data_IF_256231173656
#
_entry.id   IF_256231173656
#
_cell.length_a   1.000
_cell.length_b   1.000
_cell.length_c   1.000
_cell.angle_alpha   90.00
_cell.angle_beta   90.00
_cell.angle_gamma   90.00
#
_symmetry.space_group_name_H-M   'P 1'
#
loop_
_entity.id
_entity.type
_entity.pdbx_description
1 polymer ?
#
# COMPACT_ATOMS: atom_id res chain seq x y z
N UNK A 1 -18.22 41.04 30.60
CA UNK A 1 -17.95 39.59 29.66
C UNK A 1 -19.75 39.47 29.20
N UNK A 2 -20.92 39.82 30.14
CA UNK A 2 -21.86 39.50 29.88
C UNK A 2 -22.59 40.02 28.28
N UNK A 3 -22.04 41.32 28.00
CA UNK A 3 -22.67 42.15 26.85
C UNK A 3 -21.32 41.95 25.88
N UNK A 4 -20.15 41.36 25.77
CA UNK A 4 -19.60 40.17 24.91
C UNK A 4 -20.07 39.12 24.24
N UNK A 5 -20.75 38.60 25.40
CA UNK A 5 -21.15 36.90 25.12
C UNK A 5 -22.65 37.07 24.23
N UNK A 6 -23.62 38.72 24.70
CA UNK A 6 -24.96 38.47 23.98
C UNK A 6 -24.83 38.75 22.56
N UNK A 7 -23.65 39.59 22.24
CA UNK A 7 -23.22 40.54 20.90
C UNK A 7 -23.03 39.14 20.09
N UNK A 8 -22.24 38.13 20.51
CA UNK A 8 -21.60 36.67 19.87
C UNK A 8 -23.11 36.04 19.54
N UNK A 9 -23.87 35.80 20.41
CA UNK A 9 -25.18 35.34 20.66
C UNK A 9 -26.09 35.72 19.04
N UNK A 10 -26.17 37.20 19.14
CA UNK A 10 -26.87 37.16 17.95
C UNK A 10 -26.38 37.31 17.08
N UNK A 11 -25.10 37.70 16.79
CA UNK A 11 -24.14 37.03 15.18
C UNK A 11 -24.49 36.02 15.05
N UNK A 12 -24.45 35.09 15.62
CA UNK A 12 -24.68 33.99 15.37
C UNK A 12 -26.12 33.38 14.57
N UNK A 13 -27.29 34.10 15.34
CA UNK A 13 -28.75 34.11 15.16
C UNK A 13 -29.26 35.09 13.80
N UNK A 14 -28.01 35.72 13.60
CA UNK A 14 -28.06 36.38 11.86
C UNK A 14 -27.61 35.65 11.04
N UNK A 15 -26.66 34.89 11.51
CA UNK A 15 -25.74 33.71 9.98
C UNK A 15 -27.21 32.76 9.92
N UNK A 16 -27.74 32.34 11.21
CA UNK A 16 -29.07 31.05 10.78
C UNK A 16 -29.92 31.73 9.63
N UNK A 17 -30.24 32.43 9.70
CA UNK A 17 -31.95 33.17 8.72
C UNK A 17 -31.06 33.86 7.15
N UNK A 18 -29.94 33.34 6.46
CA UNK A 18 -29.99 33.40 5.11
C UNK A 18 -29.99 32.14 5.17
N UNK A 19 -31.22 32.16 3.87
CA UNK A 19 -32.11 30.55 3.71
C UNK A 19 -30.75 30.73 2.49
N UNK A 20 -30.23 29.07 2.72
CA UNK A 20 -29.21 28.67 1.87
C UNK A 20 -30.15 28.17 0.75
N UNK A 21 -30.44 28.67 -0.47
CA UNK A 21 -30.91 28.31 -1.49
C UNK A 21 -29.79 27.54 -2.34
N UNK A 22 -29.33 25.70 -2.17
CA UNK A 22 -28.57 25.02 -2.70
C UNK A 22 -28.68 23.97 -2.00
N UNK A 23 -29.59 23.21 -1.57
CA UNK A 23 -29.62 22.05 -1.20
C UNK A 23 -29.09 21.32 -2.63
N UNK A 24 -27.94 20.89 -2.42
CA UNK A 24 -27.21 19.86 -4.20
C UNK A 24 -27.64 18.56 -3.68
N UNK A 25 -28.77 17.98 -4.16
CA UNK A 25 -29.14 16.27 -4.29
C UNK A 25 -27.79 15.12 -4.99
N UNK A 26 -26.98 14.23 -4.61
CA UNK A 26 -26.26 13.52 -4.91
C UNK A 26 -27.09 12.60 -5.30
N UNK A 27 -26.74 12.00 -7.30
CA UNK A 27 -27.75 11.13 -7.59
C UNK A 27 -27.24 9.93 -7.36
N UNK A 28 -28.04 8.93 -7.00
CA UNK A 28 -27.58 7.11 -6.54
C UNK A 28 -27.30 7.13 -7.53
N UNK A 29 -26.52 7.31 -8.73
CA UNK A 29 -26.39 6.25 -10.08
C UNK A 29 -24.53 7.14 -10.10
N UNK A 30 -23.96 6.00 -10.90
CA UNK A 30 -22.55 7.12 -11.33
C UNK A 30 -22.64 6.15 -12.74
N UNK A 31 -22.20 7.09 -13.30
CA UNK A 31 -21.89 6.51 -14.93
C UNK A 31 -20.29 5.94 -15.29
N UNK A 32 -20.39 4.82 -15.51
CA UNK A 32 -19.12 4.11 -15.93
C UNK A 32 -19.19 4.09 -17.37
N UNK A 33 -17.82 4.40 -17.81
CA UNK A 33 -17.75 4.09 -19.36
C UNK A 33 -17.15 2.30 -19.59
N UNK A 34 -17.48 1.64 -20.77
CA UNK A 34 -17.21 0.17 -20.56
C UNK A 34 -16.38 0.29 -22.07
N UNK A 35 -15.30 -0.51 -22.29
CA UNK A 35 -14.60 -0.62 -23.75
C UNK A 35 -14.16 -2.38 -23.28
N UNK A 36 -14.05 -2.90 -24.50
CA UNK A 36 -13.34 -3.73 -24.72
C UNK A 36 -12.70 -3.88 -26.41
N UNK A 37 -11.91 -4.84 -25.97
CA UNK A 37 -10.85 -5.61 -27.31
C UNK A 37 -11.09 -6.89 -27.68
N UNK A 38 -11.47 -7.38 -28.31
CA UNK A 38 -12.85 -6.56 -29.37
C UNK A 38 -14.12 -5.77 -28.97
N UNK A 39 -14.65 -5.20 -29.68
CA UNK A 39 -15.33 -4.26 -29.22
C UNK A 39 -16.39 -4.81 -29.15
N UNK A 40 -17.98 -4.40 -28.83
CA UNK A 40 -19.40 -5.10 -29.12
C UNK A 40 -19.43 -6.57 -28.28
N UNK A 41 -19.00 -5.85 -26.91
CA UNK A 41 -19.15 -7.11 -25.89
C UNK A 41 -20.12 -6.51 -25.11
N UNK A 42 -21.02 -7.39 -25.00
CA UNK A 42 -22.32 -7.17 -23.80
C UNK A 42 -22.17 -7.00 -22.06
N UNK A 43 -22.54 -5.62 -22.10
CA UNK A 43 -22.08 -5.22 -20.63
C UNK A 43 -23.37 -6.06 -19.66
N UNK A 44 -23.01 -6.52 -18.41
CA UNK A 44 -23.21 -7.14 -17.75
C UNK A 44 -22.94 -6.46 -15.93
N UNK A 45 -24.48 -5.95 -15.25
CA UNK A 45 -23.68 -5.26 -14.08
C UNK A 45 -24.52 -6.30 -13.06
N UNK A 46 -23.51 -6.60 -11.59
CA UNK A 46 -24.46 -7.51 -11.13
C UNK A 46 -25.08 -8.39 -11.53
N UNK A 47 -24.79 -9.24 -12.28
CA UNK A 47 -26.11 -10.31 -13.11
C UNK A 47 -27.01 -9.90 -14.00
N UNK A 48 -27.14 -8.63 -13.86
CA UNK A 48 -27.83 -7.89 -15.23
C UNK A 48 -27.93 -7.41 -16.60
N UNK A 49 -28.08 -8.10 -17.42
CA UNK A 49 -27.75 -7.29 -18.96
C UNK A 49 -28.40 -5.55 -18.98
N UNK A 50 -27.43 -5.51 -19.45
CA UNK A 50 -27.95 -3.73 -18.99
C UNK A 50 -28.25 -2.98 -20.51
N UNK A 51 -28.33 -4.24 -21.70
CA UNK A 51 -28.81 -4.04 -23.20
C UNK A 51 -28.01 -3.04 -23.84
N UNK A 52 -26.54 -2.78 -23.61
CA UNK A 52 -25.96 -2.22 -24.34
C UNK A 52 -24.37 -2.91 -24.90
N UNK A 53 -23.99 -2.67 -25.45
CA UNK A 53 -22.38 -3.48 -26.04
C UNK A 53 -21.44 -2.22 -25.92
N UNK A 54 -19.76 -2.60 -25.71
CA UNK A 54 -19.06 -1.51 -25.47
C UNK A 54 -18.71 -1.71 -27.09
N UNK A 55 -17.96 -0.17 -26.93
CA UNK A 55 -17.86 0.97 -26.16
C UNK A 55 -19.01 1.76 -25.82
N UNK A 56 -19.60 1.73 -24.57
CA UNK A 56 -20.57 2.48 -24.17
C UNK A 56 -20.60 3.03 -22.57
N UNK A 57 -21.10 4.01 -22.29
CA UNK A 57 -21.67 4.22 -20.70
C UNK A 57 -22.83 3.92 -20.07
N UNK A 58 -22.76 3.34 -19.24
CA UNK A 58 -23.94 2.42 -18.24
C UNK A 58 -23.84 3.02 -16.94
N UNK A 59 -25.70 3.34 -16.74
CA UNK A 59 -25.64 4.08 -15.01
C UNK A 59 -26.02 2.60 -14.24
N UNK A 60 -24.37 2.52 -13.16
CA UNK A 60 -24.44 1.88 -11.91
C UNK A 60 -25.28 2.22 -10.77
N UNK A 61 -25.63 1.60 -9.87
CA UNK A 61 -26.09 1.71 -8.96
C UNK A 61 -25.28 2.28 -8.08
N UNK A 62 -24.89 3.56 -7.24
CA UNK A 62 -23.96 3.26 -5.86
C UNK A 62 -24.03 2.66 -4.51
N UNK A 63 -25.39 1.92 -4.45
CA UNK A 63 -25.70 1.39 -3.25
C UNK A 63 -25.84 -0.21 -3.90
N UNK A 64 -24.95 -0.62 -3.22
CA UNK A 64 -24.49 -2.21 -3.03
C UNK A 64 -24.73 -2.70 -2.06
N UNK A 65 -25.26 -4.01 -1.75
CA UNK A 65 -25.65 -4.91 -0.64
C UNK A 65 -24.96 -6.05 -1.09
N UNK A 66 -24.45 -6.60 0.27
CA UNK A 66 -23.35 -7.86 0.23
C UNK A 66 -24.37 -8.99 -0.36
N UNK A 67 -23.96 -10.01 -0.93
CA UNK A 67 -24.45 -11.41 -1.43
C UNK A 67 -25.53 -11.14 -2.18
N UNK A 68 -25.36 -9.90 -2.97
CA UNK A 68 -26.67 -9.98 -4.05
C UNK A 68 -26.35 -10.68 -5.08
N UNK A 69 -24.83 -10.38 -5.52
CA UNK A 69 -24.99 -11.36 -6.53
C UNK A 69 -23.25 -12.22 -6.21
N UNK A 70 -22.71 -13.53 -6.86
CA UNK A 70 -21.62 -13.86 -6.46
C UNK A 70 -21.10 -14.15 -5.22
N UNK A 71 -21.69 -13.89 -4.25
CA UNK A 71 -21.29 -13.84 -2.51
C UNK A 71 -20.70 -12.36 -2.55
N UNK A 72 -20.91 -11.23 -3.52
CA UNK A 72 -20.56 -9.99 -3.02
C UNK A 72 -20.12 -9.47 -1.45
N UNK A 73 -18.83 -8.78 -1.45
CA UNK A 73 -19.26 -7.87 -0.30
C UNK A 73 -19.92 -7.09 -0.45
N UNK A 74 -20.23 -6.31 0.79
CA UNK A 74 -21.02 -4.70 1.10
C UNK A 74 -20.45 -3.70 -0.14
N UNK A 75 -21.27 -3.22 -1.11
CA UNK A 75 -20.52 -2.04 -2.13
C UNK A 75 -19.62 -2.43 -2.94
N UNK A 76 -19.61 -4.04 -3.33
CA UNK A 76 -18.82 -4.26 -4.25
C UNK A 76 -19.57 -4.39 -5.52
N UNK A 77 -19.13 -3.91 -6.60
CA UNK A 77 -20.09 -4.20 -7.79
C UNK A 77 -18.99 -5.33 -8.53
N UNK A 78 -19.91 -5.87 -9.56
CA UNK A 78 -19.27 -6.59 -10.55
C UNK A 78 -19.93 -6.35 -11.58
N UNK A 79 -18.73 -6.31 -12.47
CA UNK A 79 -18.70 -6.04 -13.88
C UNK A 79 -18.78 -7.29 -14.82
N UNK A 80 -19.39 -7.84 -16.08
CA UNK A 80 -19.13 -8.56 -16.78
C UNK A 80 -19.14 -8.50 -18.44
N UNK A 81 -18.58 -8.83 -18.85
CA UNK A 81 -18.06 -8.66 -20.48
C UNK A 81 -18.57 -9.54 -21.46
N UNK A 82 -19.33 -10.26 -22.17
CA UNK A 82 -19.62 -11.42 -22.66
C UNK A 82 -19.63 -11.39 -24.20
N UNK A 83 -18.91 -12.19 -24.56
CA UNK A 83 -18.78 -12.04 -26.42
C UNK A 83 -18.72 -13.17 -27.20
N UNK A 84 -19.21 -13.27 -27.68
CA UNK A 84 -19.34 -14.84 -28.24
C UNK A 84 -18.21 -15.38 -28.82
N UNK A 85 -17.62 -16.50 -28.60
CA UNK A 85 -16.37 -17.04 -28.72
C UNK A 85 -15.33 -16.56 -27.75
N UNK A 86 -15.65 -15.53 -27.19
CA UNK A 86 -14.62 -15.14 -26.64
C UNK A 86 -14.81 -16.14 -24.35
N UNK A 87 -13.75 -15.71 -23.80
CA UNK A 87 -13.94 -15.76 -22.61
C UNK A 87 -14.33 -14.93 -21.73
N UNK A 88 -15.53 -15.25 -21.02
CA UNK A 88 -16.53 -14.01 -20.19
C UNK A 88 -15.12 -13.19 -19.32
N UNK A 89 -15.29 -11.85 -19.19
CA UNK A 89 -14.22 -11.11 -18.49
C UNK A 89 -15.04 -10.72 -17.34
N UNK A 90 -14.50 -10.87 -16.21
CA UNK A 90 -15.27 -10.41 -15.14
C UNK A 90 -14.15 -9.26 -14.02
N UNK A 91 -14.74 -8.20 -13.93
CA UNK A 91 -14.24 -6.97 -13.04
C UNK A 91 -15.19 -7.08 -11.79
N UNK A 92 -14.23 -6.60 -11.01
CA UNK A 92 -14.43 -6.27 -9.40
C UNK A 92 -13.98 -5.41 -8.78
N UNK A 93 -15.30 -4.34 -8.66
CA UNK A 93 -14.98 -2.66 -8.33
C UNK A 93 -15.73 -2.70 -6.68
N UNK A 94 -14.97 -1.86 -6.24
CA UNK A 94 -15.17 -1.73 -4.51
C UNK A 94 -15.41 -0.40 -4.53
N UNK A 95 -16.49 -0.27 -3.80
CA UNK A 95 -17.02 1.09 -3.56
C UNK A 95 -15.95 2.21 -2.62
N UNK A 96 -15.28 3.28 -3.07
CA UNK A 96 -14.28 4.24 -2.10
C UNK A 96 -15.34 5.21 -1.47
N UNK A 97 -15.11 5.76 -0.40
CA UNK A 97 -15.43 7.18 0.18
C UNK A 97 -15.15 8.32 -0.81
N UNK A 98 -15.47 8.78 -0.83
CA UNK A 98 -15.12 10.25 -1.70
C UNK A 98 -14.65 11.17 -0.74
N UNK A 99 -13.70 11.60 -0.45
CA UNK A 99 -13.25 12.64 -0.13
C UNK A 99 -13.55 14.25 0.02
N UNK A 100 -14.26 14.04 -1.21
CA UNK A 100 -14.49 15.60 -1.76
C UNK A 100 -16.64 15.79 -1.15
N UNK A 101 -17.21 14.44 -0.63
CA UNK A 101 -17.83 14.98 0.25
C UNK A 101 -17.77 15.31 1.63
N UNK A 102 -16.45 15.36 1.78
CA UNK A 102 -16.51 15.66 3.27
C UNK A 102 -16.83 17.31 3.40
N UNK A 103 -16.90 18.24 2.49
CA UNK A 103 -17.31 19.68 2.07
C UNK A 103 -18.50 19.99 1.94
N UNK A 104 -19.48 18.68 1.30
CA UNK A 104 -20.66 18.60 1.46
C UNK A 104 -21.62 18.07 2.77
N UNK A 105 -20.62 17.30 3.21
CA UNK A 105 -20.74 17.12 5.28
C UNK A 105 -21.00 18.52 5.88
N UNK A 106 -20.34 19.32 5.55
CA UNK A 106 -19.67 20.55 6.47
C UNK A 106 -21.15 21.58 6.13
N UNK A 107 -21.84 21.30 4.67
CA UNK A 107 -22.62 21.96 3.88
C UNK A 107 -24.44 21.15 4.26
N UNK A 108 -24.70 20.24 4.20
CA UNK A 108 -25.48 19.54 4.45
C UNK A 108 -25.86 20.01 6.39
N UNK A 109 -24.28 19.73 7.28
CA UNK A 109 -24.57 20.00 8.81
C UNK A 109 -24.94 21.33 9.15
N UNK A 110 -24.71 22.29 7.77
CA UNK A 110 -25.32 23.92 8.18
C UNK A 110 -26.76 24.14 7.32
N UNK A 111 -27.24 22.70 7.13
CA UNK A 111 -28.36 23.05 6.68
C UNK A 111 -29.87 22.33 7.21
N UNK A 112 -29.40 22.11 8.65
CA UNK A 112 -30.17 20.87 9.09
C UNK A 112 -30.35 19.46 8.51
N UNK A 113 -29.00 18.90 7.86
CA UNK A 113 -29.10 17.72 7.15
C UNK A 113 -30.33 17.14 6.32
N UNK A 114 -31.15 17.85 5.67
CA UNK A 114 -32.09 17.59 4.89
C UNK A 114 -31.67 16.84 3.74
N UNK A 115 -30.47 16.91 3.57
CA UNK A 115 -29.34 16.49 2.30
C UNK A 115 -28.53 14.89 2.80
N UNK A 116 -28.39 14.85 3.89
CA UNK A 116 -27.67 13.78 4.50
C UNK A 116 -29.08 12.83 4.61
N UNK A 117 -30.13 12.91 4.87
CA UNK A 117 -31.57 12.18 5.04
C UNK A 117 -32.15 11.48 3.97
N UNK A 118 -31.47 12.08 2.39
CA UNK A 118 -32.05 11.73 1.22
C UNK A 118 -30.54 10.89 0.74
N UNK A 119 -29.62 11.16 0.61
CA UNK A 119 -28.70 10.84 0.02
C UNK A 119 -27.77 9.77 0.59
N UNK A 120 -27.89 9.49 2.11
CA UNK A 120 -27.22 8.36 2.78
C UNK A 120 -27.82 7.10 2.67
N UNK A 121 -29.38 6.71 2.07
CA UNK A 121 -30.20 5.56 1.93
C UNK A 121 -29.83 5.71 0.69
N UNK A 122 -29.35 6.44 -0.12
CA UNK A 122 -28.98 6.20 -1.95
C UNK A 122 -27.48 6.12 -2.16
N UNK A 123 -26.72 5.67 -0.94
CA UNK A 123 -25.29 5.96 -1.46
C UNK A 123 -24.51 6.41 -1.58
N UNK A 124 -24.85 7.38 -2.26
CA UNK A 124 -24.46 8.67 -2.91
C UNK A 124 -22.92 9.13 -2.71
N UNK A 125 -22.39 8.52 -1.28
CA UNK A 125 -20.96 8.86 -0.66
C UNK A 125 -20.26 8.04 -1.68
N UNK A 126 -20.16 7.07 -1.92
CA UNK A 126 -19.67 5.73 -2.47
C UNK A 126 -19.56 6.08 -4.15
N UNK A 127 -17.93 6.18 -4.54
CA UNK A 127 -17.80 6.01 -6.04
C UNK A 127 -16.90 4.69 -6.47
N UNK A 128 -17.25 4.43 -7.35
CA UNK A 128 -17.04 3.49 -8.14
C UNK A 128 -15.47 3.98 -9.24
N UNK A 129 -15.02 3.37 -9.69
CA UNK A 129 -14.50 3.10 -11.02
C UNK A 129 -15.06 3.85 -12.08
N UNK A 130 -13.95 5.15 -12.57
CA UNK A 130 -15.18 5.79 -14.65
C UNK A 130 -15.14 4.95 -15.34
N UNK A 131 -14.73 3.95 -15.20
CA UNK A 131 -13.65 3.24 -16.69
C UNK A 131 -13.56 1.81 -16.48
N UNK A 132 -14.11 0.71 -17.17
CA UNK A 132 -14.03 -0.56 -17.32
C UNK A 132 -13.24 -0.57 -18.78
N UNK A 133 -12.08 -1.46 -18.75
CA UNK A 133 -11.70 -1.83 -20.26
C UNK A 133 -11.55 -3.11 -20.08
N UNK A 134 -11.66 -3.82 -21.05
CA UNK A 134 -11.29 -5.17 -21.09
C UNK A 134 -10.78 -6.02 -22.30
N UNK A 135 -9.71 -6.33 -22.54
CA UNK A 135 -9.16 -7.27 -23.50
C UNK A 135 -9.75 -8.77 -23.54
N UNK A 136 -10.34 -9.30 -24.56
CA UNK A 136 -11.01 -10.25 -24.40
C UNK A 136 -10.42 -11.38 -25.06
N UNK A 137 -10.26 -12.26 -24.51
CA UNK A 137 -9.22 -13.44 -25.19
C UNK A 137 -10.00 -14.69 -25.86
N UNK A 138 -9.91 -15.10 -27.00
CA UNK A 138 -10.64 -15.72 -28.00
C UNK A 138 -10.50 -17.22 -26.78
N UNK A 139 -11.63 -17.93 -26.91
CA UNK A 139 -11.88 -18.88 -26.19
C UNK A 139 -11.11 -20.78 -26.07
N UNK A 140 -10.75 -20.60 -27.83
CA UNK A 140 -9.69 -21.07 -28.27
C UNK A 140 -8.30 -21.32 -27.82
N UNK A 141 -8.00 -20.42 -27.21
CA UNK A 141 -6.51 -20.31 -26.63
C UNK A 141 -6.60 -21.23 -25.68
N UNK A 142 -7.17 -20.66 -24.62
CA UNK A 142 -7.24 -21.32 -23.13
C UNK A 142 -7.43 -22.82 -23.05
N UNK A 143 -7.79 -23.55 -24.17
CA UNK A 143 -8.09 -24.99 -24.19
C UNK A 143 -6.52 -25.47 -24.67
N UNK A 144 -5.97 -24.32 -24.94
CA UNK A 144 -3.77 -25.18 -25.45
C UNK A 144 -3.18 -25.03 -24.49
N UNK A 145 -3.33 -24.06 -23.42
CA UNK A 145 -2.91 -23.91 -22.00
C UNK A 145 -2.77 -25.06 -21.10
N UNK A 146 -3.98 -25.76 -20.78
CA UNK A 146 -4.30 -26.67 -19.91
C UNK A 146 -3.71 -28.20 -19.94
N UNK A 147 -3.52 -28.09 -21.38
CA UNK A 147 -2.84 -29.84 -22.14
C UNK A 147 -1.08 -29.74 -21.62
N UNK A 148 -0.79 -28.16 -21.75
CA UNK A 148 0.83 -28.01 -21.69
C UNK A 148 1.44 -28.10 -20.22
N UNK A 149 0.73 -28.40 -19.27
CA UNK A 149 1.33 -27.94 -17.58
C UNK A 149 1.59 -29.71 -17.43
N UNK A 150 1.03 -30.17 -17.60
CA UNK A 150 1.24 -31.39 -17.58
C UNK A 150 2.34 -32.69 -17.89
N UNK A 151 3.17 -32.11 -18.90
CA UNK A 151 4.11 -32.97 -20.09
C UNK A 151 5.54 -31.89 -19.82
N UNK A 152 6.02 -31.46 -18.58
CA UNK A 152 7.74 -30.95 -18.31
C UNK A 152 7.84 -31.59 -17.26
N UNK A 153 8.10 -33.09 -16.80
CA UNK A 153 9.24 -33.41 -16.30
C UNK A 153 9.90 -34.14 -16.70
N UNK A 154 11.37 -33.41 -17.96
CA UNK A 154 12.39 -34.11 -17.57
C UNK A 154 13.24 -33.55 -18.70
N UNK A 155 14.78 -33.03 -18.64
CA UNK A 155 15.67 -32.91 -19.15
C UNK A 155 15.19 -32.17 -20.35
N UNK A 156 16.58 -30.90 -20.45
CA UNK A 156 17.78 -30.53 -21.15
C UNK A 156 17.71 -30.23 -22.56
N UNK A 157 17.62 -28.76 -22.70
CA UNK A 157 18.48 -28.06 -24.12
C UNK A 157 18.71 -26.95 -24.00
N UNK A 158 19.51 -26.42 -24.01
CA UNK A 158 19.63 -25.17 -24.62
C UNK A 158 19.87 -25.00 -25.89
N UNK A 159 19.52 -23.84 -26.40
CA UNK A 159 19.60 -22.73 -27.26
C UNK A 159 19.11 -22.01 -28.05
N UNK A 160 19.46 -20.65 -27.24
CA UNK A 160 18.67 -19.16 -28.11
C UNK A 160 17.62 -19.06 -29.12
N UNK A 161 16.77 -18.02 -28.04
CA UNK A 161 15.94 -17.06 -28.78
C UNK A 161 16.02 -15.79 -27.80
N UNK A 162 16.85 -14.89 -28.84
CA UNK A 162 16.52 -13.69 -28.16
C UNK A 162 14.90 -12.70 -29.42
N UNK A 163 14.84 -11.29 -28.96
CA UNK A 163 14.23 -10.87 -28.15
C UNK A 163 12.95 -10.64 -28.58
N UNK A 164 12.07 -9.55 -27.98
CA UNK A 164 10.35 -8.85 -28.02
C UNK A 164 9.64 -9.63 -28.48
N UNK A 165 8.59 -10.45 -27.64
CA UNK A 165 7.19 -9.32 -27.49
C UNK A 165 6.92 -9.76 -26.86
N UNK A 166 6.60 -8.56 -25.85
CA UNK A 166 5.62 -8.41 -24.64
C UNK A 166 4.29 -7.68 -25.68
N UNK A 167 3.17 -8.33 -25.11
CA UNK A 167 2.24 -7.84 -25.13
C UNK A 167 2.04 -6.94 -23.72
N UNK A 168 1.16 -5.71 -23.93
CA UNK A 168 1.66 -5.06 -22.79
C UNK A 168 0.76 -5.59 -21.30
N UNK A 169 1.60 -5.11 -20.02
CA UNK A 169 1.56 -5.78 -19.28
C UNK A 169 -0.11 -4.89 -18.78
N UNK A 170 -0.65 -6.28 -17.91
CA UNK A 170 -2.04 -5.91 -17.37
C UNK A 170 -1.79 -5.88 -15.77
N UNK A 171 -1.79 -5.15 -15.48
CA UNK A 171 -2.58 -4.70 -14.45
C UNK A 171 -2.10 -5.39 -12.92
N UNK A 172 -1.33 -4.85 -11.92
CA UNK A 172 -1.41 -5.20 -10.67
C UNK A 172 -1.42 -6.94 -9.96
N UNK A 173 -0.50 -7.23 -9.93
CA UNK A 173 0.06 -8.53 -9.62
C UNK A 173 -0.28 -8.59 -8.27
N UNK A 174 0.21 -8.22 -7.10
CA UNK A 174 0.10 -7.60 -5.38
C UNK A 174 -0.62 -7.39 -4.66
N UNK A 175 -1.53 -6.40 -5.66
CA UNK A 175 -2.46 -5.49 -4.93
C UNK A 175 -3.72 -6.69 -4.83
N UNK A 176 -3.73 -6.98 -5.79
CA UNK A 176 -5.57 -7.62 -5.69
C UNK A 176 -5.28 -9.14 -5.04
N UNK A 177 -6.42 -10.13 -4.94
CA UNK A 177 -6.43 -11.36 -4.42
C UNK A 177 -5.52 -11.44 -2.70
N UNK A 178 -5.37 -10.12 -2.36
CA UNK A 178 -4.58 -10.40 -1.14
C UNK A 178 -5.22 -11.52 0.16
N UNK A 179 -4.28 -12.80 0.42
CA UNK A 179 -5.41 -13.61 0.94
C UNK A 179 -5.52 -13.17 2.31
N UNK A 180 -6.46 -13.95 2.67
CA UNK A 180 -7.14 -13.55 3.99
C UNK A 180 -7.01 -14.98 5.03
N UNK A 181 -6.52 -14.42 6.06
CA UNK A 181 -6.78 -15.49 7.17
C UNK A 181 -7.79 -15.27 8.14
N UNK A 182 -8.43 -15.82 9.07
CA UNK A 182 -9.47 -16.02 9.72
C UNK A 182 -8.81 -15.70 11.19
N UNK A 183 -7.79 -16.22 11.44
CA UNK A 183 -6.66 -15.85 12.95
C UNK A 183 -6.09 -14.31 12.92
N UNK A 184 -6.51 -14.04 13.67
CA UNK A 184 -6.01 -12.60 14.48
C UNK A 184 -5.30 -12.63 15.75
N UNK A 185 -4.06 -12.28 15.99
CA UNK A 185 -3.56 -12.55 17.05
C UNK A 185 -3.85 -10.59 17.79
N UNK A 186 -4.63 -10.77 18.93
CA UNK A 186 -4.68 -9.50 19.67
C UNK A 186 -3.48 -8.47 20.00
N UNK A 187 -2.50 -9.58 20.18
CA UNK A 187 -0.85 -8.78 20.81
C UNK A 187 -0.64 -8.44 19.41
N UNK A 188 -0.68 -8.32 18.47
CA UNK A 188 -0.10 -8.30 16.87
C UNK A 188 -0.20 -7.10 16.93
N UNK A 189 1.05 -5.75 16.87
CA UNK A 189 0.86 -4.67 16.52
C UNK A 189 1.12 -4.12 15.23
N UNK A 190 1.02 -3.27 14.24
CA UNK A 190 1.91 -2.32 13.30
C UNK A 190 1.81 -1.67 12.94
N UNK A 191 2.88 -0.80 12.41
CA UNK A 191 3.51 0.68 12.10
C UNK A 191 3.95 0.53 11.22
N UNK A 192 3.27 1.12 9.80
CA UNK A 192 3.43 1.00 8.54
C UNK A 192 3.31 2.44 8.00
N UNK A 193 4.38 2.82 7.49
CA UNK A 193 5.04 4.10 7.31
C UNK A 193 5.18 4.27 5.73
N UNK A 194 4.93 5.20 5.26
CA UNK A 194 5.35 5.44 3.27
C UNK A 194 5.15 6.47 3.62
N UNK A 195 6.93 7.09 3.04
CA UNK A 195 6.70 8.67 2.90
C UNK A 195 7.00 8.50 1.30
N UNK A 196 6.36 9.14 0.16
CA UNK A 196 6.48 9.53 -1.03
C UNK A 196 7.13 10.91 -1.29
N UNK A 197 6.05 11.86 -0.67
CA UNK A 197 5.88 13.13 -1.34
C UNK A 197 6.84 14.02 -0.24
N UNK A 198 8.11 14.22 -0.60
CA UNK A 198 9.20 15.34 0.20
C UNK A 198 8.73 16.82 -0.83
N UNK A 199 9.07 17.02 -1.56
CA UNK A 199 8.62 18.02 -2.19
C UNK A 199 7.92 18.84 -1.99
N UNK A 200 6.18 18.33 -1.93
CA UNK A 200 5.12 19.00 -1.08
C UNK A 200 5.26 19.90 -0.22
N UNK A 201 6.16 19.26 1.07
CA UNK A 201 6.55 19.51 2.37
C UNK A 201 8.01 20.19 2.64
N UNK A 202 8.80 20.93 1.81
CA UNK A 202 9.74 21.01 1.35
C UNK A 202 9.84 21.72 0.56
N UNK A 203 10.61 22.96 0.56
CA UNK A 203 10.35 23.91 -0.29
C UNK A 203 11.81 23.83 -1.01
N UNK A 204 11.69 23.87 -2.26
CA UNK A 204 12.63 24.55 -3.34
C UNK A 204 13.44 22.64 -3.43
N UNK A 205 12.56 21.60 -3.04
CA UNK A 205 12.82 20.23 -3.86
C UNK A 205 12.42 19.84 -5.40
N UNK A 206 12.64 19.60 -6.25
CA UNK A 206 12.36 19.12 -7.32
C UNK A 206 11.27 17.49 -7.27
N UNK A 207 10.48 17.36 -7.68
CA UNK A 207 9.30 16.02 -7.51
C UNK A 207 10.43 14.85 -7.95
N UNK A 208 11.58 14.93 -8.30
CA UNK A 208 12.94 13.97 -8.79
C UNK A 208 12.98 13.09 -7.18
N UNK A 209 13.48 13.85 -6.22
CA UNK A 209 13.26 14.26 -5.19
C UNK A 209 12.05 13.08 -3.97
N UNK A 210 11.25 12.70 -5.04
CA UNK A 210 9.66 12.19 -4.47
C UNK A 210 10.69 10.69 -4.62
N UNK A 211 9.95 9.79 -3.20
CA UNK A 211 9.94 8.37 -3.31
C UNK A 211 9.18 7.37 -3.74
N UNK A 212 9.08 7.32 -5.50
CA UNK A 212 8.30 6.55 -6.22
C UNK A 212 7.57 5.35 -5.92
N UNK A 213 6.27 5.85 -5.57
CA UNK A 213 5.45 4.49 -5.04
C UNK A 213 5.30 4.08 -3.61
N UNK A 214 6.16 4.91 -2.35
CA UNK A 214 6.24 4.52 -0.88
C UNK A 214 4.79 4.78 -0.23
N UNK A 215 4.04 5.31 -1.13
CA UNK A 215 2.73 5.52 -0.55
C UNK A 215 2.27 3.90 -0.73
N UNK A 216 2.08 3.49 -2.34
CA UNK A 216 1.20 2.63 -2.48
C UNK A 216 1.89 1.51 -1.74
N UNK A 217 3.28 0.95 -1.60
CA UNK A 217 4.13 0.26 -0.52
C UNK A 217 3.21 -0.34 0.33
N UNK A 218 2.84 0.94 1.27
CA UNK A 218 2.67 1.12 2.85
C UNK A 218 1.35 1.19 2.59
N UNK A 219 0.14 1.16 1.59
CA UNK A 219 -0.62 1.09 1.74
C UNK A 219 -1.40 -0.56 1.60
N UNK A 220 -0.92 -0.96 -0.12
CA UNK A 220 -1.08 -2.42 0.19
C UNK A 220 -0.12 -3.09 0.90
N UNK A 221 1.15 -3.08 1.68
CA UNK A 221 1.33 -3.44 2.86
C UNK A 221 0.80 -3.66 4.00
N UNK A 222 -0.08 -2.54 4.43
CA UNK A 222 -1.48 -2.42 5.52
C UNK A 222 -2.07 -3.42 5.33
N UNK A 223 -2.83 -3.52 4.24
CA UNK A 223 -4.13 -4.63 3.52
C UNK A 223 -3.45 -6.41 4.00
N UNK A 224 -1.86 -6.53 3.54
CA UNK A 224 -1.34 -7.58 4.01
C UNK A 224 -1.43 -8.00 5.52
N UNK A 225 -1.07 -6.67 6.25
CA UNK A 225 -0.69 -6.96 7.96
C UNK A 225 -2.05 -7.59 8.38
N UNK A 226 -2.97 -6.62 7.55
CA UNK A 226 -4.58 -7.11 8.33
C UNK A 226 -5.05 -7.86 7.87
N UNK A 227 -5.17 -8.67 6.30
CA UNK A 227 -5.77 -9.75 5.91
C UNK A 227 -4.79 -11.09 6.18
N UNK A 228 -3.45 -10.62 6.09
CA UNK A 228 -2.58 -11.98 5.57
C UNK A 228 -1.92 -12.33 7.19
N UNK A 229 -1.65 -11.71 7.71
CA UNK A 229 -0.42 -11.26 8.56
C UNK A 229 -1.00 -11.36 10.36
N UNK A 230 -2.54 -11.08 10.05
CA UNK A 230 -3.48 -11.71 11.39
C UNK A 230 -3.41 -10.50 12.14
N UNK A 231 -3.07 -9.26 11.89
CA UNK A 231 -3.09 -7.98 12.47
C UNK A 231 -4.72 -7.58 12.62
N UNK A 232 -5.14 -7.51 14.02
CA UNK A 232 -6.61 -6.56 14.21
C UNK A 232 -6.55 -4.80 13.68
N UNK A 233 -7.36 -4.72 12.91
CA UNK A 233 -7.50 -3.45 12.13
C UNK A 233 -6.99 -2.33 13.46
N UNK A 234 -7.68 -2.25 14.70
CA UNK A 234 -7.58 -1.60 15.78
C UNK A 234 -6.23 -1.24 16.47
N UNK A 235 -4.91 -2.38 15.99
CA UNK A 235 -3.52 -2.33 16.65
C UNK A 235 -2.97 -2.35 14.96
N UNK A 236 -3.37 -1.49 13.94
CA UNK A 236 -2.74 -0.87 12.76
C UNK A 236 -2.66 0.68 13.25
N UNK A 237 -1.24 0.66 12.72
CA UNK A 237 -1.17 2.27 12.61
C UNK A 237 -0.40 3.13 10.96
N UNK A 238 -1.14 3.04 9.95
CA UNK A 238 -0.55 3.50 9.09
C UNK A 238 -0.34 4.99 8.54
N UNK A 239 0.83 5.29 8.68
CA UNK A 239 1.15 6.61 8.20
C UNK A 239 1.50 6.87 6.86
N UNK A 240 1.05 8.05 5.76
CA UNK A 240 1.63 8.24 4.78
C UNK A 240 1.89 9.55 4.77
N UNK A 241 3.05 9.83 3.63
CA UNK A 241 3.73 11.37 4.44
C UNK A 241 3.85 11.96 5.65
N UNK A 242 4.43 10.83 6.17
CA UNK A 242 4.51 11.43 7.80
C UNK A 242 5.44 12.76 8.28
N UNK A 243 5.35 13.64 8.87
CA UNK A 243 6.18 14.53 9.53
C UNK A 243 6.89 14.08 10.69
N UNK A 244 7.87 14.53 10.91
CA UNK A 244 8.88 14.56 12.42
C UNK A 244 7.99 13.86 13.34
N UNK A 245 7.10 14.47 13.98
CA UNK A 245 6.07 14.64 14.88
C UNK A 245 5.17 13.23 14.74
N UNK A 246 4.75 13.13 13.66
CA UNK A 246 3.77 12.08 13.35
C UNK A 246 4.39 10.88 13.36
N UNK A 247 5.71 10.41 13.14
CA UNK A 247 6.54 9.42 12.98
C UNK A 247 7.03 8.82 14.43
N UNK A 248 7.08 9.91 15.46
CA UNK A 248 7.62 10.02 16.61
C UNK A 248 6.14 9.53 18.17
N UNK A 249 5.37 10.13 17.42
CA UNK A 249 4.16 9.75 17.86
C UNK A 249 3.41 8.39 18.02
N UNK A 250 4.00 8.17 16.50
CA UNK A 250 3.19 6.55 16.40
C UNK A 250 4.46 5.66 17.08
N UNK A 251 5.74 5.76 16.95
CA UNK A 251 6.84 4.77 18.03
C UNK A 251 6.56 4.92 19.22
N UNK A 252 5.55 6.12 19.84
CA UNK A 252 5.50 6.15 21.48
C UNK A 252 4.77 5.52 21.57
N UNK A 253 3.54 5.63 20.74
CA UNK A 253 2.27 4.49 20.67
C UNK A 253 2.93 3.27 21.34
N UNK A 254 3.83 2.79 19.87
CA UNK A 254 4.10 1.63 20.22
C UNK A 254 4.82 0.99 21.15
N UNK A 255 5.94 1.81 21.58
CA UNK A 255 6.33 1.35 22.75
C UNK A 255 5.63 1.10 23.63
N UNK A 256 4.26 2.05 23.98
CA UNK A 256 3.41 2.36 24.85
C UNK A 256 2.62 0.32 24.86
N UNK A 257 2.76 0.34 23.89
CA UNK A 257 1.80 -1.07 23.50
C UNK A 257 2.63 -2.45 23.90
N UNK A 258 4.09 -2.37 23.57
CA UNK A 258 4.83 -3.58 24.25
C UNK A 258 4.96 -3.21 25.57
N UNK A 259 4.67 -2.11 26.32
CA UNK A 259 5.17 -1.96 27.35
C UNK A 259 3.99 -2.74 28.49
N UNK A 260 2.63 -2.47 27.94
CA UNK A 260 1.51 -3.02 28.42
C UNK A 260 1.19 -4.58 28.15
N UNK A 261 1.71 -4.98 26.95
CA UNK A 261 1.46 -6.35 27.24
C UNK A 261 2.17 -7.71 27.98
N UNK A 262 3.26 -6.81 28.62
CA UNK A 262 4.42 -7.48 29.03
C UNK A 262 4.80 -8.71 28.51
N UNK A 263 5.67 -8.58 27.34
CA UNK A 263 6.18 -9.88 26.18
C UNK A 263 5.43 -10.63 25.95
N UNK A 264 4.19 -10.18 25.25
CA UNK A 264 3.50 -10.74 24.89
C UNK A 264 3.01 -10.05 23.36
N UNK A 265 3.95 -9.05 23.43
CA UNK A 265 3.54 -7.82 21.72
C UNK A 265 4.17 -8.78 21.04
N UNK A 266 4.02 -9.10 19.99
CA UNK A 266 4.17 -9.07 18.21
C UNK A 266 4.61 -7.67 17.52
N UNK A 267 5.10 -7.27 17.40
CA UNK A 267 6.04 -5.54 16.13
C UNK A 267 5.85 -6.17 15.03
N UNK A 268 5.10 -5.67 14.26
CA UNK A 268 5.53 -5.44 12.49
C UNK A 268 5.92 -4.08 12.40
N UNK A 269 6.99 -3.38 12.04
CA UNK A 269 7.12 -2.54 11.37
C UNK A 269 7.74 -2.18 10.08
N UNK A 270 7.12 -1.33 9.74
CA UNK A 270 7.52 -1.39 8.15
C UNK A 270 7.71 0.17 7.43
N UNK A 271 8.41 0.19 6.80
CA UNK A 271 8.77 1.98 6.31
C UNK A 271 9.39 1.62 5.07
N UNK A 272 8.66 2.33 4.20
CA UNK A 272 9.11 2.72 2.61
C UNK A 272 9.62 4.50 2.53
N UNK A 273 10.54 4.69 1.76
CA UNK A 273 10.89 6.30 1.53
C UNK A 273 12.44 6.24 1.94
N UNK A 274 12.84 7.38 2.05
CA UNK A 274 14.32 7.96 2.37
C UNK A 274 14.82 7.29 3.37
N UNK A 275 15.80 6.75 3.72
CA UNK A 275 17.06 6.41 4.27
C UNK A 275 18.01 7.64 4.04
N UNK A 276 18.67 8.06 4.77
CA UNK A 276 19.91 9.38 5.39
C UNK A 276 21.00 8.65 6.10
N UNK A 277 22.35 8.31 5.66
CA UNK A 277 23.25 8.28 6.24
C UNK A 277 23.82 9.76 6.91
N UNK A 278 24.13 9.81 8.14
CA UNK A 278 24.83 11.02 8.33
C UNK A 278 26.24 11.01 8.16
N UNK A 279 26.51 11.66 7.60
CA UNK A 279 28.15 11.92 6.80
C UNK A 279 29.25 12.12 7.65
N UNK A 280 29.47 12.47 8.94
CA UNK A 280 30.43 12.39 9.85
C UNK A 280 30.68 10.92 10.78
N UNK A 281 29.35 10.46 10.92
CA UNK A 281 28.86 9.14 12.04
C UNK A 281 28.84 7.94 10.91
N UNK A 282 28.30 8.13 10.17
CA UNK A 282 27.42 7.04 9.21
C UNK A 282 26.33 6.57 9.63
N UNK A 283 25.54 6.64 10.54
CA UNK A 283 24.94 6.77 11.73
C UNK A 283 23.22 7.31 10.65
N UNK A 284 22.92 5.69 10.50
CA UNK A 284 21.68 5.96 9.42
C UNK A 284 19.88 6.18 10.05
N UNK A 285 19.58 6.94 9.00
CA UNK A 285 18.60 7.57 9.60
C UNK A 285 17.45 7.52 8.58
N UNK A 286 15.93 7.70 9.18
CA UNK A 286 14.69 7.59 8.58
C UNK A 286 14.22 8.95 8.20
N UNK A 287 14.05 9.40 7.28
CA UNK A 287 13.71 10.52 7.10
C UNK A 287 12.16 11.16 7.14
N UNK A 288 11.54 11.77 7.42
CA UNK A 288 10.30 12.45 7.73
C UNK A 288 9.47 13.34 6.44
N UNK A 289 8.55 13.64 5.75
CA UNK A 289 8.71 14.59 4.43
C UNK A 289 8.96 15.75 5.05
N UNK A 290 8.76 16.35 6.47
CA UNK A 290 9.37 17.60 6.07
C UNK A 290 10.45 17.90 6.91
N UNK A 291 11.70 17.07 6.69
CA UNK A 291 12.62 17.04 7.08
C UNK A 291 13.90 17.15 6.36
N UNK A 292 14.91 18.17 6.01
CA UNK A 292 15.93 18.12 5.15
C UNK A 292 17.34 17.27 5.73
N UNK A 293 18.17 17.15 4.52
CA UNK A 293 19.03 16.50 4.22
C UNK A 293 20.33 16.97 5.66
N UNK A 294 20.28 18.63 5.93
CA UNK A 294 21.04 19.55 6.88
C UNK A 294 20.48 19.55 8.32
N UNK A 295 19.10 18.85 8.53
CA UNK A 295 18.36 18.91 9.65
C UNK A 295 18.33 17.67 10.32
N UNK A 296 19.51 16.26 10.04
CA UNK A 296 18.99 15.31 10.95
C UNK A 296 18.55 15.72 12.33
N UNK A 297 18.73 16.13 13.15
CA UNK A 297 18.15 16.24 14.24
C UNK A 297 17.12 16.15 14.52
N UNK A 298 16.14 16.51 13.45
CA UNK A 298 14.37 15.95 13.62
C UNK A 298 14.26 14.81 12.73
N UNK A 299 15.28 14.56 11.55
CA UNK A 299 15.20 12.85 11.62
C UNK A 299 14.82 11.74 12.48
N UNK A 300 14.62 9.84 12.09
CA UNK A 300 14.71 9.10 12.94
C UNK A 300 15.69 8.70 13.22
N UNK A 301 16.87 8.77 13.65
CA UNK A 301 17.86 7.63 13.87
C UNK A 301 17.42 6.29 13.71
N UNK A 302 18.15 5.37 13.16
CA UNK A 302 17.80 4.00 13.24
C UNK A 302 17.80 3.02 14.82
N UNK A 303 19.33 3.78 15.10
CA UNK A 303 19.35 3.02 16.30
C UNK A 303 18.16 3.24 17.27
N UNK A 304 18.18 4.64 17.46
CA UNK A 304 16.86 5.00 18.09
C UNK A 304 15.26 4.00 18.22
N UNK A 305 15.31 3.66 17.52
CA UNK A 305 13.99 3.14 16.82
C UNK A 305 14.22 1.45 17.19
N UNK A 306 15.25 1.30 16.68
CA UNK A 306 15.61 -0.19 17.01
C UNK A 306 15.23 -0.38 18.79
N UNK A 307 16.29 0.94 19.38
CA UNK A 307 16.21 0.97 20.97
C UNK A 307 14.73 1.00 21.27
N UNK A 308 13.89 1.81 20.81
CA UNK A 308 12.74 2.10 21.03
C UNK A 308 11.60 0.58 20.96
N UNK A 309 12.17 0.08 20.28
CA UNK A 309 11.19 -1.35 20.04
C UNK A 309 11.29 -2.61 21.02
N UNK A 310 12.52 -2.26 21.67
CA UNK A 310 13.49 -3.24 22.57
C UNK A 310 13.47 -2.62 23.53
N UNK A 311 12.83 -1.53 24.08
CA UNK A 311 12.75 -0.62 25.52
C UNK A 311 12.67 -2.11 26.57
N UNK A 312 11.23 -2.48 26.10
CA UNK A 312 10.51 -3.43 27.04
C UNK A 312 10.63 -4.86 26.14
N UNK A 313 9.99 -5.92 27.23
CA UNK A 313 10.26 -7.20 26.42
C UNK A 313 9.12 -7.28 25.36
N UNK A 314 9.64 -8.07 24.40
CA UNK A 314 7.95 -8.07 23.07
C UNK A 314 8.51 -9.68 23.14
N UNK A 315 7.46 -10.79 22.75
CA UNK A 315 7.55 -12.32 21.87
C UNK A 315 8.31 -11.77 20.73
N UNK A 316 8.00 -10.87 19.46
CA UNK A 316 8.88 -10.90 18.60
C UNK A 316 8.65 -9.65 17.71
N UNK A 317 9.82 -9.16 17.36
CA UNK A 317 9.68 -7.59 16.44
C UNK A 317 10.43 -8.17 15.12
N UNK A 318 9.87 -7.77 13.87
CA UNK A 318 9.73 -7.86 12.39
C UNK A 318 9.90 -6.45 12.12
N UNK A 319 10.88 -5.95 11.75
CA UNK A 319 11.12 -5.23 10.71
C UNK A 319 11.41 -5.01 9.51
N UNK A 320 10.81 -3.98 8.59
CA UNK A 320 11.11 -4.28 6.91
C UNK A 320 11.37 -2.75 6.72
N UNK A 321 12.47 -2.93 5.78
CA UNK A 321 12.96 -1.37 5.73
C UNK A 321 13.09 -1.18 3.88
N UNK A 322 12.37 -0.91 3.35
CA UNK A 322 12.82 -0.53 1.77
C UNK A 322 12.84 1.39 1.64
N UNK A 323 14.28 1.38 2.36
CA UNK A 323 14.78 2.86 2.34
C UNK A 323 16.09 2.51 1.66
N UNK A 324 16.94 3.35 0.69
CA UNK A 324 17.94 3.85 0.66
C UNK A 324 18.89 4.31 1.61
N UNK A 325 19.89 3.96 2.13
CA UNK A 325 20.52 4.19 3.68
C UNK A 325 21.78 4.70 3.25
N UNK A 326 22.44 4.48 1.86
CA UNK A 326 23.68 5.22 1.28
C UNK A 326 24.14 6.47 1.45
N UNK A 327 23.08 7.33 0.94
CA UNK A 327 22.95 8.54 0.74
C UNK A 327 22.85 8.21 -1.32
N UNK A 328 23.00 7.20 -1.60
CA UNK A 328 23.13 7.01 -3.25
C UNK A 328 21.39 7.06 -3.52
N UNK A 329 21.59 7.76 -4.33
CA UNK A 329 20.00 8.03 -5.33
C UNK A 329 19.35 6.92 -5.99
N UNK A 330 17.86 7.23 -5.31
CA UNK A 330 16.77 6.60 -5.84
C UNK A 330 16.53 6.79 -7.44
N UNK A 331 16.42 8.11 -7.50
CA UNK A 331 16.05 9.04 -8.24
C UNK A 331 16.58 10.73 -8.45
N UNK A 332 17.47 10.71 -7.31
CA UNK A 332 18.68 11.83 -6.69
C UNK A 332 18.13 12.25 -5.03
N UNK A 333 19.04 11.71 -4.48
CA UNK A 333 18.83 11.51 -3.20
C UNK A 333 18.43 13.07 -2.32
N UNK A 334 18.18 13.30 -1.21
CA UNK A 334 18.45 14.87 -0.72
C UNK A 334 19.82 15.44 -0.79
N UNK A 335 21.01 14.45 -1.34
CA UNK A 335 22.66 14.53 -0.89
C UNK A 335 22.99 15.13 -2.53
N UNK A 336 22.02 14.89 -4.14
CA UNK A 336 22.64 14.89 -4.95
C UNK A 336 23.42 15.68 -5.28
N UNK A 337 23.32 17.24 -5.02
CA UNK A 337 24.93 18.02 -4.50
C UNK A 337 26.07 17.53 -4.72
N UNK A 338 25.96 16.46 -3.90
CA UNK A 338 27.50 15.99 -3.56
C UNK A 338 27.98 14.68 -3.92
N UNK A 339 27.12 13.60 -4.80
CA UNK A 339 28.04 12.25 -5.48
C UNK A 339 28.63 11.22 -4.84
N UNK A 340 28.50 11.61 -2.91
CA UNK A 340 28.99 10.64 -2.22
C UNK A 340 28.38 9.26 -1.82
N UNK A 341 28.67 7.91 -2.07
CA UNK A 341 27.72 7.03 -1.19
C UNK A 341 28.80 6.93 -0.31
N UNK A 342 27.78 6.52 0.74
CA UNK A 342 28.24 6.40 2.21
C UNK A 342 28.12 4.95 2.86
N UNK A 343 29.09 4.12 3.14
CA UNK A 343 28.50 2.75 3.66
C UNK A 343 28.08 3.27 4.90
N UNK A 344 27.01 3.03 5.34
CA UNK A 344 26.07 3.15 6.57
C UNK A 344 26.63 2.24 8.06
N UNK A 345 26.95 2.85 9.25
CA UNK A 345 27.29 1.84 10.49
C UNK A 345 26.42 1.21 10.45
N UNK A 346 26.75 0.35 11.09
CA UNK A 346 25.74 -1.63 10.96
C UNK A 346 25.26 -1.00 13.13
N UNK A 347 24.30 -0.91 13.45
CA UNK A 347 23.66 -0.64 14.74
C UNK A 347 23.32 -2.38 15.74
N UNK A 348 23.66 -2.33 16.75
CA UNK A 348 23.65 -3.02 17.44
C UNK A 348 22.06 -3.41 17.70
N UNK A 349 21.45 -4.93 16.79
CA UNK A 349 20.03 -5.17 17.00
C UNK A 349 20.18 -6.06 19.08
N UNK A 350 19.37 -5.77 19.57
CA UNK A 350 18.90 -6.17 20.65
C UNK A 350 17.24 -6.94 20.72
N UNK A 351 17.41 -7.52 22.02
CA UNK A 351 15.69 -8.12 21.83
C UNK A 351 15.37 -9.42 21.12
N UNK A 352 14.10 -9.77 20.60
CA UNK A 352 13.98 -10.34 20.22
C UNK A 352 13.31 -9.70 18.34
N UNK A 353 14.38 -9.52 17.45
CA UNK A 353 14.57 -8.77 16.54
C UNK A 353 14.74 -9.09 14.99
N UNK A 354 14.24 -9.65 14.27
CA UNK A 354 14.20 -9.73 12.85
C UNK A 354 14.32 -8.37 11.81
N UNK A 355 15.24 -7.64 10.46
CA UNK A 355 15.70 -6.53 10.19
C UNK A 355 15.64 -7.29 8.62
N UNK A 356 14.65 -6.96 7.93
CA UNK A 356 14.84 -7.41 5.89
C UNK A 356 15.35 -5.69 5.71
N UNK A 357 16.27 -5.48 5.33
CA UNK A 357 16.70 -4.22 4.75
C UNK A 357 16.30 -4.46 3.00
N UNK A 358 15.94 -3.48 2.07
CA UNK A 358 16.09 -3.50 1.12
C UNK A 358 17.40 -4.09 -0.10
N UNK A 359 18.31 -3.38 0.46
CA UNK A 359 19.70 -3.17 0.20
C UNK A 359 20.12 -2.82 1.08
N UNK A 360 21.91 -3.47 1.03
CA UNK A 360 22.90 -3.45 1.63
C UNK A 360 23.93 -2.77 1.18
N UNK A 361 24.85 -2.41 1.94
CA UNK A 361 25.89 -0.82 1.90
C UNK A 361 25.94 0.18 1.30
N UNK A 362 26.27 0.45 0.24
CA UNK A 362 26.24 1.66 -0.57
C UNK A 362 25.10 1.61 -1.68
N UNK A 363 24.57 0.19 -1.86
CA UNK A 363 23.34 0.46 -2.64
C UNK A 363 22.03 0.81 -2.26
N UNK A 364 21.16 1.09 -3.70
CA UNK A 364 20.05 1.76 -3.55
C UNK A 364 19.25 0.93 -3.33
N UNK A 365 17.79 1.10 -2.63
CA UNK A 365 16.55 0.16 -2.61
C UNK A 365 15.94 0.84 -4.39
N UNK A 366 15.54 -0.05 -5.38
CA UNK A 366 15.02 0.75 -6.41
C UNK A 366 13.53 0.64 -6.53
N UNK A 367 12.87 1.66 -7.50
CA UNK A 367 11.74 0.85 -7.87
C UNK A 367 11.50 -0.50 -8.96
N UNK A 368 10.03 -0.66 -8.91
CA UNK A 368 9.52 -1.35 -9.92
C UNK A 368 8.04 -0.55 -10.86
N UNK A 369 8.80 0.09 -11.52
CA UNK A 369 8.12 1.15 -12.13
C UNK A 369 6.85 0.11 -12.97
N UNK A 370 7.32 -0.22 -13.91
CA UNK A 370 6.28 -1.19 -14.26
C UNK A 370 4.78 -1.94 -13.49
N UNK A 371 5.34 -2.35 -11.77
CA UNK A 371 4.29 -2.96 -10.86
C UNK A 371 4.06 -1.74 -10.24
N UNK A 372 4.49 -0.21 -10.23
CA UNK A 372 4.00 0.51 -9.19
C UNK A 372 4.41 0.16 -7.69
N UNK A 373 5.73 -0.42 -7.34
CA UNK A 373 6.00 -0.41 -6.22
C UNK A 373 7.30 0.08 -5.75
N UNK A 374 8.29 -0.10 -4.64
CA UNK A 374 9.14 -0.60 -4.58
C UNK A 374 9.72 -2.17 -5.04
N UNK A 375 11.24 -2.30 -5.21
CA UNK A 375 11.17 -3.51 -6.08
C UNK A 375 11.32 -4.58 -4.73
N UNK A 376 11.55 -3.84 -3.61
CA UNK A 376 11.75 -4.77 -2.74
C UNK A 376 10.41 -5.68 -1.98
N UNK A 377 9.77 -4.39 -1.42
CA UNK A 377 8.48 -4.61 -1.42
C UNK A 377 7.13 -5.33 -2.29
N UNK A 378 7.22 -5.20 -3.51
CA UNK A 378 6.87 -5.87 -4.50
C UNK A 378 6.80 -7.60 -4.37
N UNK A 379 8.52 -7.85 -4.20
CA UNK A 379 8.61 -8.96 -4.05
C UNK A 379 8.61 -9.90 -3.04
N UNK A 380 8.55 -8.86 -1.81
CA UNK A 380 7.77 -9.18 -0.01
C UNK A 380 6.19 -9.49 -0.33
N UNK A 381 5.32 -8.74 -1.03
CA UNK A 381 4.43 -8.85 -1.08
C UNK A 381 3.54 -9.87 -1.93
N UNK A 382 4.62 -10.18 -3.02
CA UNK A 382 4.59 -11.61 -4.12
C UNK A 382 4.65 -12.90 -3.42
N UNK A 383 5.46 -13.07 -2.17
CA UNK A 383 6.07 -14.12 -1.20
C UNK A 383 4.88 -14.00 -0.66
N UNK A 384 4.42 -13.18 0.34
CA UNK A 384 3.06 -13.01 1.33
C UNK A 384 2.15 -13.89 0.07
N UNK A 385 1.90 -13.31 -0.69
CA UNK A 385 0.51 -13.36 -1.57
C UNK A 385 0.96 -14.88 -1.70
N UNK A 386 1.72 -15.47 -2.70
CA UNK A 386 1.84 -17.10 -2.98
C UNK A 386 1.87 -18.10 -1.94
N UNK A 387 2.31 -17.60 -0.40
CA UNK A 387 2.42 -18.69 0.45
C UNK A 387 1.04 -18.48 1.07
N UNK A 388 0.49 -17.48 0.37
CA UNK A 388 -1.12 -17.41 1.29
C UNK A 388 -0.13 -16.42 3.03
N UNK A 389 0.86 -16.62 3.58
CA UNK A 389 1.34 -16.00 4.48
C UNK A 389 1.59 -17.14 5.30
N UNK A 390 1.69 -18.19 4.85
CA UNK A 390 2.56 -19.38 5.41
C UNK A 390 3.96 -19.74 5.50
N UNK A 391 4.99 -19.48 5.64
CA UNK A 391 6.31 -19.60 5.53
C UNK A 391 6.95 -19.05 6.43
N UNK A 392 7.92 -19.90 6.32
CA UNK A 392 9.20 -19.04 7.79
C UNK A 392 10.11 -18.22 7.13
N UNK A 393 10.89 -17.62 8.24
CA UNK A 393 11.43 -16.05 7.72
C UNK A 393 12.81 -16.62 7.15
N UNK A 394 12.62 -17.52 7.30
CA UNK A 394 13.96 -18.48 6.63
C UNK A 394 13.93 -18.49 5.26
N UNK A 395 12.59 -18.90 4.50
CA UNK A 395 12.20 -18.74 3.00
C UNK A 395 12.00 -17.45 2.51
N UNK A 396 11.45 -16.33 3.59
CA UNK A 396 11.19 -15.16 3.29
C UNK A 396 12.56 -14.80 2.85
N UNK A 397 13.40 -15.11 3.89
CA UNK A 397 15.16 -14.58 3.63
C UNK A 397 15.15 -14.59 2.50
N UNK A 398 15.52 -15.69 1.85
CA UNK A 398 16.03 -16.67 0.88
C UNK A 398 15.72 -16.02 -0.34
N UNK A 399 14.42 -15.72 -0.36
CA UNK A 399 13.45 -15.76 -1.48
C UNK A 399 13.74 -14.15 -2.12
N UNK A 400 14.03 -13.81 -0.74
CA UNK A 400 13.91 -11.75 -1.03
C UNK A 400 15.46 -11.74 -1.93
N UNK A 401 16.58 -12.23 -1.07
CA UNK A 401 17.82 -12.03 -1.29
C UNK A 401 18.00 -12.43 -2.87
N UNK A 402 17.28 -13.95 -3.06
CA UNK A 402 17.48 -14.22 -4.73
C UNK A 402 16.84 -13.56 -5.48
N UNK A 403 15.14 -13.07 -5.20
CA UNK A 403 14.56 -12.17 -6.18
C UNK A 403 14.74 -11.10 -6.51
N UNK A 404 15.23 -10.33 -5.56
CA UNK A 404 15.28 -8.53 -5.70
C UNK A 404 16.70 -8.78 -6.55
N UNK A 405 17.81 -9.44 -5.82
CA UNK A 405 18.90 -9.42 -6.33
C UNK A 405 18.97 -10.05 -7.76
N UNK A 406 18.87 -10.45 -8.49
CA UNK A 406 18.18 -10.98 -9.49
C UNK A 406 17.38 -9.90 -10.86
N UNK A 407 16.36 -9.30 -10.15
CA UNK A 407 15.76 -8.93 -10.58
C UNK A 407 15.69 -7.46 -11.00
N UNK A 408 16.49 -7.10 -9.94
CA UNK A 408 17.17 -5.58 -10.03
C UNK A 408 18.04 -5.15 -10.83
N UNK A 409 18.72 -6.01 -11.50
CA UNK A 409 19.84 -6.51 -12.55
C UNK A 409 19.09 -6.14 -13.78
N UNK A 410 18.46 -7.25 -13.82
CA UNK A 410 17.38 -7.13 -14.98
C UNK A 410 16.32 -5.79 -15.22
N UNK A 411 15.58 -5.46 -14.11
CA UNK A 411 14.32 -4.78 -14.67
C UNK A 411 15.59 -3.09 -14.30
N UNK A 412 16.53 -2.95 -13.75
CA UNK A 412 16.92 -1.51 -13.33
C UNK A 412 18.25 -1.20 -13.83
N UNK A 413 18.96 -2.06 -14.35
CA UNK A 413 20.60 -2.57 -14.97
C UNK A 413 21.35 -1.84 -13.72
N UNK A 414 21.25 -2.18 -12.46
CA UNK A 414 21.58 -1.91 -10.79
C UNK A 414 21.27 -3.01 -9.71
N UNK A 415 22.45 -2.94 -9.05
CA UNK A 415 22.51 -4.24 -8.06
C UNK A 415 21.57 -3.66 -6.98
N UNK A 416 21.00 -4.47 -6.19
CA UNK A 416 19.98 -4.68 -5.14
C UNK A 416 20.03 -5.93 -4.27
N UNK A 417 20.74 -5.84 -3.18
CA UNK A 417 21.36 -6.79 -2.35
C UNK A 417 20.14 -6.51 -1.31
N UNK A 418 19.30 -7.46 -0.83
CA UNK A 418 18.57 -7.32 0.40
C UNK A 418 19.68 -8.32 1.48
N UNK A 419 19.18 -7.82 3.17
CA UNK A 419 20.09 -8.33 3.84
C UNK A 419 18.83 -8.40 5.07
N UNK A 420 19.22 -9.84 5.74
CA UNK A 420 18.27 -10.14 6.70
C UNK A 420 19.24 -10.51 8.08
N UNK A 421 18.84 -9.17 9.55
CA UNK A 421 19.99 -8.90 10.24
C UNK A 421 18.84 -9.09 11.58
N UNK A 422 19.29 -10.04 12.80
CA UNK A 422 18.91 -10.76 14.07
C UNK A 422 19.62 -10.01 14.39
N UNK A 423 18.82 -9.72 15.74
CA UNK A 423 19.09 -9.55 16.97
C UNK A 423 19.93 -11.20 17.62
N UNK A 424 20.52 -10.97 18.99
CA UNK A 424 21.44 -11.95 19.67
C UNK A 424 20.17 -12.70 19.61
N UNK A 425 19.12 -12.32 20.43
CA UNK A 425 18.15 -12.89 21.40
C UNK A 425 16.83 -13.66 20.23
N UNK A 426 17.64 -13.89 19.18
CA UNK A 426 16.80 -14.35 18.12
C UNK A 426 17.61 -15.36 17.19
N UNK A 427 18.86 -14.97 16.99
CA UNK A 427 20.10 -15.41 16.74
C UNK A 427 19.57 -17.23 16.04
N UNK A 428 19.52 -17.87 16.86
CA UNK A 428 19.02 -19.28 16.60
C UNK A 428 17.88 -19.56 16.42
N UNK A 429 16.72 -18.74 16.53
CA UNK A 429 15.15 -19.03 15.91
C UNK A 429 14.66 -18.39 15.30
N UNK A 430 14.88 -17.64 14.74
CA UNK A 430 14.65 -16.91 13.62
C UNK A 430 14.63 -17.68 12.52
N UNK A 431 14.87 -18.32 11.90
CA UNK A 431 14.76 -18.88 11.06
C UNK A 431 13.38 -19.99 11.00
N UNK A 432 12.78 -20.54 11.92
CA UNK A 432 12.08 -20.80 11.74
C UNK A 432 10.45 -19.89 12.34
N UNK A 433 10.42 -18.72 12.39
CA UNK A 433 9.68 -18.09 12.76
C UNK A 433 8.66 -17.91 11.84
N UNK A 434 7.41 -18.29 12.16
CA UNK A 434 6.11 -17.72 11.25
C UNK A 434 5.73 -16.39 11.42
N UNK A 435 4.46 -16.18 10.47
CA UNK A 435 3.28 -15.02 11.08
C UNK A 435 2.27 -15.95 11.38
N UNK A 436 2.07 -17.01 10.92
CA UNK A 436 0.70 -17.80 11.41
C UNK A 436 1.09 -18.93 12.22
#
# INVERSE_FOLDING_TARGET
>A
MKKLFFKYLTFLLIISLFPSCATMFRTGNQDVYFSSEPPDAEIWVMGQNTGQKTPSTVKVKRKVRSNTYKNNAKHQQIYELKKEGYKEFFHTDIGRFNAGSAIAWYLDLCTWGIGLIVDIPKGAFRVYQNSIIANLTPASEYKKNYNADQLSSNENNAIQRSPYNESPASDFDVDNQIPVTPTKNPYRFALVIGNEDYNSFQKGLSTEVNVAFAENDARIFAEYVTQTLGVPDENLTMLINANAMDMNRALKKINLLIKNTAGKAEIIFYYAGHGFPDEKTQEPYLMPVDVSGSELDFAIKLNTLYKSLTEYPSQKITVFLDACFSGGARDQGLLAARGVKIKPKEGQLNGKMVVFSASSGEQSSLPYKEKKHGLFTYFLLRKLQESRGVLTYKQLSDYLTEQVGVKSIIINNKEQNPQTNVSVGAQDIWKLWSFK
#
